data_IF_134502580652
#
_entry.id   IF_134502580652
#
_cell.length_a   1.000
_cell.length_b   1.000
_cell.length_c   1.000
_cell.angle_alpha   90.00
_cell.angle_beta   90.00
_cell.angle_gamma   90.00
#
_symmetry.space_group_name_H-M   'P 1'
#
loop_
_entity.id
_entity.type
_entity.pdbx_description
1 polymer ?
#
# COMPACT_ATOMS: atom_id res chain seq x y z
N UNK A 1 -17.10 -12.71 -14.29
CA UNK A 1 -17.97 -13.22 -13.55
C UNK A 1 -18.16 -11.72 -12.22
N UNK A 2 -19.17 -12.16 -11.78
CA UNK A 2 -19.63 -11.16 -10.49
C UNK A 2 -18.69 -11.48 -9.58
N UNK A 3 -18.11 -10.96 -8.72
CA UNK A 3 -17.62 -10.86 -7.94
C UNK A 3 -18.54 -11.10 -6.25
N UNK A 4 -19.00 -11.98 -6.78
CA UNK A 4 -20.14 -12.72 -5.47
C UNK A 4 -20.11 -13.72 -3.95
N UNK A 5 -18.93 -13.72 -3.90
CA UNK A 5 -18.37 -14.86 -2.95
C UNK A 5 -17.06 -14.64 -2.58
N UNK A 6 -16.31 -15.14 -1.50
CA UNK A 6 -14.70 -14.84 -1.28
C UNK A 6 -13.90 -15.69 -2.10
N UNK A 7 -14.16 -17.31 -2.37
CA UNK A 7 -13.63 -17.72 -3.46
C UNK A 7 -13.20 -17.31 -5.14
N UNK A 8 -14.32 -16.45 -5.53
CA UNK A 8 -14.12 -15.51 -6.35
C UNK A 8 -12.98 -14.20 -5.90
N UNK A 9 -13.26 -13.90 -5.16
CA UNK A 9 -12.25 -12.61 -4.95
C UNK A 9 -10.57 -13.60 -4.52
N UNK A 10 -10.36 -14.63 -4.48
CA UNK A 10 -9.33 -15.40 -3.85
C UNK A 10 -9.01 -15.90 -5.29
N UNK A 11 -9.64 -16.36 -6.29
CA UNK A 11 -9.18 -16.72 -7.36
C UNK A 11 -8.81 -15.62 -8.47
N UNK A 12 -9.45 -14.17 -8.44
CA UNK A 12 -9.56 -13.04 -8.88
C UNK A 12 -7.39 -12.77 -8.19
N UNK A 13 -7.67 -12.91 -7.32
CA UNK A 13 -6.15 -12.94 -6.60
C UNK A 13 -5.12 -13.73 -7.52
N UNK A 14 -4.97 -15.02 -8.05
CA UNK A 14 -4.19 -15.65 -8.14
C UNK A 14 -3.05 -15.66 -8.55
N UNK A 15 -3.00 -14.40 -9.41
CA UNK A 15 -2.09 -13.80 -10.20
C UNK A 15 -0.61 -13.20 -9.29
N UNK A 16 -1.33 -12.74 -8.23
CA UNK A 16 -0.36 -12.02 -7.36
C UNK A 16 0.79 -12.65 -6.83
N UNK A 17 0.53 -14.25 -6.95
CA UNK A 17 1.64 -14.77 -6.01
C UNK A 17 2.79 -14.92 -6.94
N UNK A 18 2.59 -14.51 -8.11
CA UNK A 18 4.10 -13.92 -8.58
C UNK A 18 4.67 -12.97 -8.04
N UNK A 19 4.27 -12.00 -7.18
CA UNK A 19 5.02 -11.11 -6.05
C UNK A 19 5.17 -11.17 -5.07
N UNK A 20 4.46 -12.69 -5.06
CA UNK A 20 4.58 -12.98 -3.02
C UNK A 20 5.89 -13.43 -2.59
N UNK A 21 7.05 -14.00 -3.05
CA UNK A 21 8.32 -14.45 -3.08
C UNK A 21 9.03 -12.86 -2.81
N UNK A 22 9.34 -12.40 -4.31
CA UNK A 22 9.90 -11.35 -4.36
C UNK A 22 9.48 -10.52 -2.95
N UNK A 23 8.35 -10.18 -2.84
CA UNK A 23 8.04 -9.13 -1.33
C UNK A 23 7.91 -9.69 -0.12
N UNK A 24 8.11 -11.15 0.05
CA UNK A 24 8.49 -11.60 1.53
C UNK A 24 10.13 -11.31 1.50
N UNK A 25 10.70 -11.75 0.69
CA UNK A 25 12.38 -11.34 0.25
C UNK A 25 12.86 -9.97 0.77
N UNK A 26 12.00 -8.96 0.10
CA UNK A 26 12.13 -7.74 0.13
C UNK A 26 11.41 -7.44 1.98
N UNK A 27 10.50 -7.60 2.20
CA UNK A 27 9.69 -7.49 3.53
C UNK A 27 11.43 -8.18 4.92
N UNK A 28 12.08 -9.34 4.60
CA UNK A 28 12.64 -9.63 5.50
C UNK A 28 13.97 -9.14 5.33
N UNK A 29 14.13 -8.90 4.19
CA UNK A 29 15.06 -7.51 4.24
C UNK A 29 15.79 -6.25 4.96
N UNK A 30 14.45 -5.61 5.28
CA UNK A 30 14.08 -4.48 5.64
C UNK A 30 13.27 -4.45 6.74
N UNK A 31 13.37 -5.66 7.49
CA UNK A 31 12.41 -5.86 8.50
C UNK A 31 10.87 -5.49 8.44
N UNK A 32 10.11 -5.39 7.75
CA UNK A 32 9.22 -5.96 7.61
C UNK A 32 8.18 -6.99 7.82
N UNK A 33 6.99 -7.07 7.98
CA UNK A 33 5.86 -8.59 8.22
C UNK A 33 4.97 -8.38 7.08
N UNK A 34 5.06 -9.62 6.82
CA UNK A 34 3.99 -10.08 5.70
C UNK A 34 2.72 -9.88 5.93
N UNK A 35 1.49 -9.14 5.61
CA UNK A 35 0.39 -9.59 6.11
C UNK A 35 -0.62 -10.40 5.25
N UNK A 36 -1.55 -11.16 5.65
CA UNK A 36 -2.14 -12.12 5.61
C UNK A 36 -2.72 -11.84 3.97
N UNK A 37 -2.81 -12.87 2.69
CA UNK A 37 -3.50 -12.67 2.06
C UNK A 37 -5.29 -12.21 2.53
N UNK A 38 -6.00 -11.26 1.66
CA UNK A 38 -6.95 -9.98 1.90
C UNK A 38 -7.23 -9.37 3.64
N UNK A 39 -5.94 -9.60 3.92
CA UNK A 39 -6.17 -8.46 5.32
C UNK A 39 -5.67 -7.14 4.88
N UNK A 40 -7.55 -6.28 4.72
CA UNK A 40 -7.24 -4.75 3.83
C UNK A 40 -8.08 -5.32 3.26
N UNK A 41 -9.10 -5.93 2.86
CA UNK A 41 -10.44 -5.80 1.61
C UNK A 41 -10.27 -7.20 1.44
N UNK A 42 -11.30 -7.44 0.33
CA UNK A 42 -11.54 -8.76 -0.32
C UNK A 42 -10.84 -8.71 -1.62
N UNK A 43 -10.72 -7.38 -2.31
CA UNK A 43 -10.25 -7.07 -3.47
C UNK A 43 -8.67 -7.51 -3.41
N UNK A 44 -8.43 -7.71 -4.57
CA UNK A 44 -6.72 -8.09 -4.78
C UNK A 44 -5.93 -7.81 -3.97
N UNK A 45 -4.73 -7.64 -3.12
CA UNK A 45 -4.05 -6.91 -2.69
C UNK A 45 -2.75 -7.51 -1.69
N UNK A 46 -1.75 -6.75 -1.43
CA UNK A 46 -0.82 -7.72 -0.84
C UNK A 46 -0.24 -6.30 0.14
N UNK A 47 0.32 -6.22 1.04
CA UNK A 47 0.48 -5.55 1.81
C UNK A 47 1.96 -5.92 2.73
N UNK A 48 2.49 -5.12 3.03
CA UNK A 48 3.98 -4.86 4.17
C UNK A 48 3.94 -4.57 5.29
N UNK A 49 3.98 -4.35 6.58
CA UNK A 49 4.05 -3.78 7.87
C UNK A 49 5.32 -3.80 8.37
N UNK A 50 5.86 -2.76 8.79
CA UNK A 50 7.07 -2.11 9.57
C UNK A 50 7.01 -1.77 11.20
N UNK A 51 6.88 -2.28 12.10
CA UNK A 51 6.30 -2.06 13.07
C UNK A 51 7.36 -1.22 14.04
N UNK A 52 6.80 -0.26 14.90
CA UNK A 52 8.21 0.78 15.34
C UNK A 52 7.24 1.96 16.40
N UNK A 53 8.46 2.90 16.67
CA UNK A 53 7.74 3.66 17.16
C UNK A 53 6.56 5.33 16.06
N UNK A 54 7.45 4.59 14.51
CA UNK A 54 6.43 4.72 13.67
C UNK A 54 5.85 3.46 12.94
N UNK A 55 4.36 3.17 13.14
CA UNK A 55 4.55 2.23 11.84
C UNK A 55 4.31 2.28 10.10
N UNK A 56 5.08 1.71 9.58
CA UNK A 56 5.13 1.80 8.49
C UNK A 56 4.31 0.70 7.48
N UNK A 57 3.93 1.41 6.53
CA UNK A 57 2.83 0.48 5.74
C UNK A 57 3.33 0.73 4.07
N UNK A 58 3.19 -0.29 3.73
CA UNK A 58 3.42 -0.54 1.95
C UNK A 58 2.29 -1.38 1.61
N UNK A 59 1.73 -0.97 0.74
CA UNK A 59 0.03 -1.48 0.38
C UNK A 59 0.11 -1.17 -1.20
N UNK A 60 -0.13 -2.73 -2.11
CA UNK A 60 -0.18 -3.06 -3.41
C UNK A 60 -1.76 -3.45 -3.25
N UNK A 61 -2.09 -2.77 -4.37
CA UNK A 61 -3.68 -2.53 -4.41
C UNK A 61 -3.91 -2.43 -6.23
N UNK A 62 -5.39 -3.48 -6.57
CA UNK A 62 -6.41 -3.53 -7.71
C UNK A 62 -6.55 -2.38 -7.67
N UNK A 63 -6.59 -1.30 -8.89
CA UNK A 63 -7.10 -0.19 -9.02
C UNK A 63 -8.86 -0.52 -9.58
N UNK A 64 -9.80 0.27 -9.29
CA UNK A 64 -11.07 0.46 -9.61
C UNK A 64 -10.93 0.80 -11.41
N UNK A 65 -11.63 0.22 -12.12
CA UNK A 65 -12.24 0.49 -13.49
C UNK A 65 -12.09 2.03 -13.83
N UNK A 66 -12.01 2.91 -14.45
CA UNK A 66 -12.58 4.49 -15.16
C UNK A 66 -13.89 4.68 -14.80
N UNK A 67 -14.54 3.74 -14.46
CA UNK A 67 -15.86 4.31 -13.89
C UNK A 67 -16.29 4.20 -12.55
N UNK A 68 -15.27 3.56 -11.79
CA UNK A 68 -15.15 3.60 -9.96
C UNK A 68 -15.60 2.05 -9.74
N UNK A 69 -15.45 1.00 -11.21
CA UNK A 69 -16.73 -0.32 -10.40
C UNK A 69 -15.12 -0.69 -10.13
N UNK A 70 -15.26 -2.21 -9.97
CA UNK A 70 -14.04 -3.04 -9.72
C UNK A 70 -14.14 -4.35 -10.93
N UNK A 71 -12.44 -4.39 -11.54
CA UNK A 71 -12.78 -5.51 -12.24
C UNK A 71 -12.82 -7.07 -12.06
N UNK A 72 -13.92 -7.48 -12.85
CA UNK A 72 -14.13 -9.29 -12.14
C UNK A 72 -13.53 -10.68 -12.58
N UNK A 73 -12.47 -9.57 -13.56
CA UNK A 73 -11.55 -10.52 -14.14
C UNK A 73 -10.00 -9.94 -14.30
N UNK A 74 -9.49 -11.16 -14.48
CA UNK A 74 -7.58 -10.82 -14.93
C UNK A 74 -7.29 -10.58 -16.28
N UNK A 75 -6.51 -9.33 -16.42
CA UNK A 75 -5.76 -8.65 -17.41
C UNK A 75 -4.77 -8.73 -17.16
N UNK A 76 -3.30 -8.86 -17.98
CA UNK A 76 -1.86 -8.64 -17.41
C UNK A 76 -1.47 -6.88 -17.43
N UNK A 77 -3.00 -5.85 -17.95
CA UNK A 77 -2.86 -4.93 -17.94
C UNK A 77 -3.87 -4.30 -17.07
N UNK A 78 -3.97 -4.86 -15.97
CA UNK A 78 -4.80 -4.36 -14.76
C UNK A 78 -4.08 -3.45 -13.98
N UNK A 79 -4.71 -2.29 -13.86
CA UNK A 79 -3.60 -1.26 -13.17
C UNK A 79 -3.49 -1.41 -11.54
N UNK A 80 -2.53 -1.47 -11.42
CA UNK A 80 -2.25 -1.41 -9.74
C UNK A 80 -1.69 -0.55 -9.17
N UNK A 81 -2.07 0.03 -7.73
CA UNK A 81 -1.27 1.01 -7.10
C UNK A 81 -0.73 0.60 -6.03
N UNK A 82 0.50 0.77 -5.59
CA UNK A 82 1.63 0.70 -4.91
C UNK A 82 1.37 2.08 -3.75
N UNK A 83 0.87 2.41 -2.54
CA UNK A 83 0.51 3.07 -1.72
C UNK A 83 1.63 2.68 -0.49
N UNK A 84 2.02 3.96 -0.23
CA UNK A 84 2.96 3.95 1.05
C UNK A 84 2.57 4.75 1.72
N UNK A 85 2.64 4.93 3.41
CA UNK A 85 2.39 5.30 4.31
C UNK A 85 2.93 5.21 5.89
N UNK A 86 3.03 6.14 6.52
CA UNK A 86 3.48 5.87 8.03
C UNK A 86 2.31 6.93 8.65
N UNK A 87 2.18 6.39 10.29
CA UNK A 87 1.57 6.89 11.19
C UNK A 87 2.30 6.60 12.59
N UNK A 88 1.60 6.96 13.87
CA UNK A 88 2.00 6.66 14.91
C UNK A 88 0.64 6.91 15.55
N UNK A 89 0.06 5.74 16.56
CA UNK A 89 -0.98 5.73 17.46
C UNK A 89 -0.68 6.04 18.72
N UNK A 90 -1.55 7.27 18.95
CA UNK A 90 -1.73 7.89 20.38
C UNK A 90 -2.24 6.73 21.31
N UNK A 91 -2.02 5.79 21.88
CA UNK A 91 -2.78 4.94 22.20
C UNK A 91 -3.76 5.78 23.95
N UNK A 92 -2.84 6.75 24.47
CA UNK A 92 -3.94 7.36 25.70
C UNK A 92 -4.85 7.81 24.97
N UNK A 93 -4.95 8.62 23.97
CA UNK A 93 -5.89 9.41 23.11
C UNK A 93 -6.85 8.62 22.62
N UNK A 94 -6.66 7.39 21.88
CA UNK A 94 -7.03 6.63 21.35
C UNK A 94 -6.96 7.33 19.57
N UNK A 95 -6.53 8.04 19.45
CA UNK A 95 -5.96 8.63 18.33
C UNK A 95 -5.27 7.39 17.58
N UNK A 96 -4.95 8.31 16.02
CA UNK A 96 -3.92 7.91 15.57
C UNK A 96 -3.46 8.66 14.10
N UNK A 97 -2.27 9.50 14.36
CA UNK A 97 -1.31 10.63 13.48
C UNK A 97 -0.90 10.16 12.38
N UNK A 98 -1.42 10.09 10.90
CA UNK A 98 -1.42 10.41 9.90
C UNK A 98 0.23 10.96 9.61
N UNK A 99 1.14 10.10 8.89
CA UNK A 99 2.30 10.75 8.56
C UNK A 99 2.38 10.89 6.74
N UNK A 100 3.26 11.57 6.31
CA UNK A 100 3.05 11.53 4.74
C UNK A 100 3.12 10.39 4.44
N UNK A 101 2.34 10.19 3.01
CA UNK A 101 2.02 9.37 2.26
C UNK A 101 2.44 9.41 0.37
N UNK A 102 3.14 8.23 0.05
CA UNK A 102 3.20 8.36 -1.41
C UNK A 102 1.99 7.03 -2.23
N UNK A 103 1.76 7.53 -3.26
CA UNK A 103 1.18 6.56 -4.13
C UNK A 103 1.48 6.68 -5.39
N UNK A 104 1.89 5.67 -6.02
CA UNK A 104 2.46 5.44 -7.40
C UNK A 104 1.13 4.52 -8.06
N UNK A 105 0.61 5.39 -8.64
CA UNK A 105 -0.83 4.76 -9.48
C UNK A 105 -0.37 4.25 -10.88
N UNK A 106 -1.84 3.24 -11.39
CA UNK A 106 -1.54 2.94 -12.36
C UNK A 106 -0.60 1.76 -13.16
N UNK A 107 -0.24 1.07 -12.32
CA UNK A 107 0.88 0.22 -12.84
C UNK A 107 0.61 -0.79 -13.20
N UNK A 108 0.56 -1.06 -15.10
CA UNK A 108 -0.12 -2.18 -15.19
C UNK A 108 0.68 -3.67 -14.67
N UNK A 109 -0.04 -4.66 -14.00
CA UNK A 109 0.09 -6.12 -13.62
C UNK A 109 1.21 -6.37 -14.06
N UNK A 110 1.58 -6.42 -15.80
CA UNK A 110 2.78 -7.26 -16.33
C UNK A 110 3.93 -6.28 -15.75
N UNK A 111 3.70 -4.84 -15.82
CA UNK A 111 5.17 -3.77 -15.38
C UNK A 111 5.31 -4.29 -14.24
N UNK A 112 4.48 -4.34 -13.44
CA UNK A 112 4.55 -4.12 -11.42
C UNK A 112 5.27 -5.85 -11.41
N UNK A 113 5.14 -6.82 -12.03
CA UNK A 113 5.85 -8.19 -11.88
C UNK A 113 7.75 -7.65 -11.81
N UNK A 114 7.51 -7.06 -13.22
CA UNK A 114 8.89 -6.54 -13.76
C UNK A 114 9.87 -5.49 -12.87
N UNK A 115 8.78 -4.19 -12.62
CA UNK A 115 9.65 -3.12 -11.58
C UNK A 115 9.06 -3.53 -10.33
N UNK A 116 8.82 -4.34 -9.33
CA UNK A 116 8.02 -4.76 -8.38
C UNK A 116 9.68 -3.92 -7.12
N UNK A 117 10.80 -4.35 -7.45
CA UNK A 117 11.85 -3.73 -6.43
C UNK A 117 12.05 -2.65 -6.56
N UNK A 118 11.99 -1.78 -7.67
CA UNK A 118 11.94 -0.44 -7.89
C UNK A 118 10.77 -0.19 -6.85
N UNK A 119 9.92 -0.17 -7.07
CA UNK A 119 8.09 -0.17 -6.23
C UNK A 119 8.82 0.57 -4.81
N UNK A 120 9.26 -1.11 -4.41
CA UNK A 120 9.23 -0.94 -3.15
C UNK A 120 10.38 -0.56 -2.54
N UNK A 121 11.31 -0.27 -3.36
CA UNK A 121 12.61 0.83 -2.68
C UNK A 121 12.27 1.90 -2.66
N UNK A 122 11.98 2.54 -3.69
CA UNK A 122 10.87 4.11 -4.16
C UNK A 122 10.59 4.09 -2.80
N UNK A 123 9.45 3.11 -2.00
CA UNK A 123 8.76 3.49 -1.20
C UNK A 123 9.24 3.58 0.33
N UNK A 124 10.36 2.64 0.29
CA UNK A 124 11.08 2.03 1.94
C UNK A 124 12.37 3.52 2.33
N UNK A 125 12.62 4.15 1.25
CA UNK A 125 13.44 4.96 1.14
C UNK A 125 12.48 6.54 1.40
N UNK A 126 11.52 6.71 0.62
CA UNK A 126 10.33 7.73 1.23
C UNK A 126 10.16 7.45 2.28
N UNK A 127 9.64 6.42 3.20
CA UNK A 127 9.39 6.05 4.54
C UNK A 127 10.62 5.90 5.64
N UNK A 128 11.14 5.93 5.49
CA UNK A 128 12.36 5.57 5.93
C UNK A 128 13.15 7.11 6.83
N UNK A 129 12.88 8.05 5.81
CA UNK A 129 13.15 9.33 6.77
C UNK A 129 12.02 9.87 7.73
N UNK A 130 10.84 9.36 7.55
CA UNK A 130 9.91 9.64 8.22
C UNK A 130 10.06 9.07 9.97
N UNK A 131 9.76 10.38 11.15
CA UNK A 131 9.73 10.21 12.27
C UNK A 131 9.11 10.55 13.01
N UNK A 132 8.60 10.03 14.29
CA UNK A 132 7.49 10.41 15.10
C UNK A 132 7.50 11.79 15.04
N UNK A 133 8.54 12.69 15.74
CA UNK A 133 8.39 14.12 15.94
C UNK A 133 8.41 15.02 14.34
N UNK A 134 8.68 14.33 13.08
CA UNK A 134 7.80 14.82 12.07
C UNK A 134 6.51 14.67 11.80
N UNK A 135 5.64 13.52 11.79
CA UNK A 135 4.07 13.00 12.39
C UNK A 135 3.54 13.93 13.31
N UNK A 136 4.43 14.21 14.25
CA UNK A 136 3.72 15.22 15.80
C UNK A 136 3.94 16.42 14.87
N UNK A 137 4.58 17.04 14.12
CA UNK A 137 4.62 18.43 13.67
C UNK A 137 3.59 18.72 12.75
N UNK A 138 3.50 17.62 11.53
CA UNK A 138 2.39 17.94 10.53
C UNK A 138 1.05 18.02 11.23
N UNK A 139 0.65 17.00 11.76
CA UNK A 139 -0.58 17.20 12.97
C UNK A 139 -0.69 18.00 13.86
N UNK A 140 0.27 18.94 14.29
CA UNK A 140 -0.09 20.44 15.00
C UNK A 140 -0.34 21.39 14.38
N UNK A 141 0.26 21.31 12.57
CA UNK A 141 0.22 22.50 11.63
C UNK A 141 -1.41 21.88 10.97
N UNK A 142 -2.56 20.80 10.88
CA UNK A 142 -3.15 21.14 10.14
C UNK A 142 -4.74 20.45 10.92
N UNK A 143 -5.04 21.16 12.06
CA UNK A 143 -6.01 20.67 12.80
C UNK A 143 -7.46 20.07 11.85
N UNK A 144 -7.29 20.39 10.47
CA UNK A 144 -8.21 19.52 10.17
C UNK A 144 -7.89 19.83 8.39
N UNK A 145 -7.15 18.26 7.64
CA UNK A 145 -7.62 17.93 6.23
C UNK A 145 -5.95 17.61 6.07
N UNK A 146 -5.99 16.36 5.50
CA UNK A 146 -4.85 15.54 4.91
C UNK A 146 -4.32 16.71 4.01
N UNK A 147 -2.79 16.72 3.78
CA UNK A 147 -1.65 17.30 2.92
C UNK A 147 -1.99 17.09 1.70
N UNK A 148 -2.67 16.84 0.29
CA UNK A 148 -2.03 16.33 -0.54
C UNK A 148 -1.14 17.35 -1.39
N UNK A 149 0.13 17.11 -1.53
CA UNK A 149 1.03 17.42 -1.59
C UNK A 149 1.46 16.89 -3.15
N UNK A 150 0.93 17.65 -4.24
CA UNK A 150 0.53 17.75 -5.35
C UNK A 150 1.99 18.99 -6.18
N UNK A 151 3.09 17.67 -6.33
CA UNK A 151 4.13 18.68 -7.16
C UNK A 151 3.57 18.80 -8.36
N UNK A 152 3.30 19.92 -8.70
CA UNK A 152 3.52 20.57 -10.09
C UNK A 152 4.62 20.64 -10.32
N UNK A 153 4.87 20.63 -12.04
CA UNK A 153 6.38 20.34 -13.03
C UNK A 153 7.28 21.43 -12.32
#
# INVERSE_FOLDING_TARGET
MSLNSIEDYERLGEHLSKIDAPLASFAATHGYTVYPKLSGGRYPNRRITQEGSVFRSIHISMELAPNGERFDEFFPEIPYNCLAGAWIDDHKKRERWSGPSICIKRIPFSVLVQTLNLHLDHCHNYLSHVTENYIRACNCISPHGSVHLTLAP
#
